data_IF_426081380109
#
_entry.id   IF_426081380109
#
_cell.length_a   1.000
_cell.length_b   1.000
_cell.length_c   1.000
_cell.angle_alpha   90.00
_cell.angle_beta   90.00
_cell.angle_gamma   90.00
#
_symmetry.space_group_name_H-M   'P 1'
#
loop_
_entity.id
_entity.type
_entity.pdbx_description
1 polymer ?
#
# COMPACT_ATOMS: atom_id res chain seq x y z
N UNK A 1 21.61 -62.40 -19.90
CA UNK A 1 21.97 -61.70 -18.88
C UNK A 1 22.54 -60.07 -19.87
N UNK A 2 21.74 -59.57 -19.40
CA UNK A 2 21.67 -57.95 -20.12
C UNK A 2 22.39 -56.78 -19.03
N UNK A 3 23.44 -56.54 -19.44
CA UNK A 3 24.01 -55.31 -18.40
C UNK A 3 22.86 -54.35 -18.57
N UNK A 4 23.11 -53.60 -17.10
CA UNK A 4 22.09 -52.33 -16.96
C UNK A 4 23.29 -50.82 -17.39
N UNK A 5 22.33 -50.10 -18.44
CA UNK A 5 22.54 -49.06 -19.04
C UNK A 5 23.09 -47.58 -17.94
N UNK A 6 24.20 -47.67 -17.79
CA UNK A 6 25.23 -46.75 -17.16
C UNK A 6 24.90 -45.22 -16.92
N UNK A 7 24.05 -44.88 -18.44
CA UNK A 7 24.17 -43.52 -18.76
C UNK A 7 23.35 -42.59 -18.42
N UNK A 8 22.58 -43.20 -17.69
CA UNK A 8 21.28 -42.38 -17.07
C UNK A 8 21.48 -41.73 -15.61
N UNK A 9 23.32 -42.28 -14.51
CA UNK A 9 22.95 -42.01 -13.11
C UNK A 9 23.91 -40.10 -13.32
N UNK A 10 24.79 -40.25 -14.36
CA UNK A 10 25.62 -38.72 -14.27
C UNK A 10 24.77 -37.60 -14.60
N UNK A 11 23.49 -37.38 -15.00
CA UNK A 11 22.57 -36.30 -15.29
C UNK A 11 22.02 -35.71 -14.22
N UNK A 12 21.73 -37.00 -13.35
CA UNK A 12 20.94 -36.33 -12.57
C UNK A 12 21.74 -35.62 -11.30
N UNK A 13 22.86 -36.04 -10.85
CA UNK A 13 23.75 -35.07 -10.06
C UNK A 13 24.18 -33.60 -10.34
N UNK A 14 24.29 -33.46 -11.77
CA UNK A 14 24.32 -31.92 -12.37
C UNK A 14 23.10 -31.00 -12.10
N UNK A 15 22.01 -31.99 -12.30
CA UNK A 15 21.27 -30.78 -12.12
C UNK A 15 20.30 -30.55 -10.15
N UNK A 16 20.70 -31.75 -9.70
CA UNK A 16 20.88 -31.40 -8.21
C UNK A 16 21.89 -30.75 -7.59
N UNK A 17 22.96 -30.19 -8.14
CA UNK A 17 23.99 -29.23 -8.03
C UNK A 17 23.57 -28.00 -8.05
N UNK A 18 23.07 -27.55 -9.28
CA UNK A 18 22.65 -26.70 -9.81
C UNK A 18 21.37 -25.98 -8.98
N UNK A 19 20.19 -26.59 -8.71
CA UNK A 19 19.28 -26.51 -7.77
C UNK A 19 19.82 -25.69 -6.69
N UNK A 20 20.65 -26.31 -5.73
CA UNK A 20 20.94 -25.93 -4.71
C UNK A 20 22.34 -24.99 -4.99
N UNK A 21 22.52 -24.46 -5.92
CA UNK A 21 23.67 -23.44 -6.38
C UNK A 21 22.29 -21.93 -5.92
N UNK A 22 21.39 -22.47 -6.64
CA UNK A 22 20.37 -21.29 -6.96
C UNK A 22 19.70 -20.94 -5.58
N UNK A 23 19.13 -21.95 -4.98
CA UNK A 23 18.68 -22.37 -3.54
C UNK A 23 19.67 -21.23 -2.27
N UNK A 24 21.17 -21.43 -2.56
CA UNK A 24 22.01 -20.83 -2.27
C UNK A 24 22.25 -19.28 -2.03
N UNK A 25 21.68 -18.66 -2.75
CA UNK A 25 22.04 -17.41 -3.87
C UNK A 25 20.88 -16.30 -3.32
N UNK A 26 19.88 -16.69 -2.77
CA UNK A 26 18.46 -16.06 -2.59
C UNK A 26 18.59 -15.79 -1.37
N UNK A 27 19.24 -15.85 -0.17
CA UNK A 27 19.11 -15.01 0.97
C UNK A 27 19.57 -13.52 0.59
N UNK A 28 18.45 -13.13 0.63
CA UNK A 28 18.38 -11.03 0.65
C UNK A 28 18.66 -10.86 1.91
N UNK A 29 19.75 -10.63 2.46
CA UNK A 29 20.09 -10.04 3.75
C UNK A 29 19.30 -8.91 3.34
N UNK A 30 18.69 -8.79 4.00
CA UNK A 30 17.23 -7.38 4.24
C UNK A 30 17.95 -6.81 5.55
N UNK A 31 19.16 -5.37 4.99
CA UNK A 31 19.74 -4.73 5.93
C UNK A 31 18.65 -4.41 7.39
N UNK A 32 19.62 -4.55 8.56
CA UNK A 32 18.34 -3.94 9.06
C UNK A 32 17.88 -2.60 9.14
N UNK A 33 16.27 -2.87 9.54
CA UNK A 33 15.45 -1.58 9.60
C UNK A 33 16.14 -0.42 10.87
N UNK A 34 17.02 0.88 10.98
CA UNK A 34 16.78 1.57 11.75
C UNK A 34 16.01 2.22 11.89
N UNK A 35 15.38 2.44 13.32
CA UNK A 35 14.57 3.79 13.19
C UNK A 35 15.64 4.61 13.51
N UNK A 36 15.45 5.97 13.01
CA UNK A 36 15.92 7.03 13.46
C UNK A 36 15.81 8.07 14.47
N UNK A 37 16.56 8.41 15.10
CA UNK A 37 16.41 9.40 16.09
C UNK A 37 14.72 10.62 15.90
N UNK A 38 15.02 10.97 15.11
CA UNK A 38 13.95 11.76 14.40
C UNK A 38 13.65 11.48 12.76
N UNK A 39 12.13 11.40 13.00
CA UNK A 39 11.85 11.17 11.05
C UNK A 39 10.64 12.25 10.97
N UNK A 40 10.59 12.91 10.00
CA UNK A 40 9.95 13.66 9.59
C UNK A 40 9.21 13.46 8.17
N UNK A 41 9.49 12.60 7.52
CA UNK A 41 9.01 11.73 6.43
C UNK A 41 8.34 11.35 6.32
N UNK A 42 6.75 11.41 5.70
CA UNK A 42 5.51 10.79 5.87
C UNK A 42 6.12 9.54 4.87
N UNK A 43 5.67 8.35 5.17
CA UNK A 43 5.55 7.00 4.69
C UNK A 43 5.17 7.60 3.44
N UNK A 44 5.64 6.30 2.23
CA UNK A 44 4.74 5.29 1.06
C UNK A 44 3.66 5.08 1.38
N UNK A 45 3.02 5.49 0.59
CA UNK A 45 1.63 4.34 0.69
C UNK A 45 0.86 3.88 -0.96
N UNK A 46 1.06 3.06 -1.13
CA UNK A 46 0.69 2.20 -2.73
C UNK A 46 -0.71 1.21 -2.41
N UNK A 47 -1.36 1.30 -3.04
CA UNK A 47 -2.42 0.39 -2.90
C UNK A 47 -3.01 0.34 -4.81
N UNK A 48 -3.04 -1.55 -4.74
CA UNK A 48 -2.53 -1.79 -6.38
C UNK A 48 -4.30 -2.80 -6.41
N UNK A 49 -5.11 -2.71 -7.17
CA UNK A 49 -6.18 -3.50 -7.59
C UNK A 49 -6.40 -4.04 -8.91
N UNK A 50 -6.87 -5.28 -8.61
CA UNK A 50 -6.87 -6.42 -10.19
C UNK A 50 -7.84 -7.15 -10.20
N UNK A 51 -9.27 -7.65 -11.23
CA UNK A 51 -10.19 -8.35 -11.16
C UNK A 51 -10.83 -8.29 -12.63
N UNK A 52 -12.07 -8.32 -12.63
CA UNK A 52 -12.96 -8.49 -13.67
C UNK A 52 -12.92 -7.13 -14.27
N UNK A 53 -12.41 -7.15 -15.76
CA UNK A 53 -12.62 -5.09 -16.47
C UNK A 53 -11.55 -4.43 -15.91
N UNK A 54 -10.61 -5.08 -14.94
CA UNK A 54 -9.32 -4.39 -14.47
C UNK A 54 -8.47 -5.11 -14.49
N UNK A 55 -7.37 -4.67 -15.39
CA UNK A 55 -6.13 -5.38 -15.34
C UNK A 55 -5.17 -5.14 -14.04
N UNK A 56 -3.66 -4.41 -13.93
CA UNK A 56 -4.02 -4.06 -12.79
C UNK A 56 -3.71 -2.26 -12.76
N UNK A 57 -4.26 -2.19 -11.62
CA UNK A 57 -4.39 -0.65 -11.26
C UNK A 57 -3.89 -0.17 -10.34
N UNK A 58 -2.56 1.11 -10.09
CA UNK A 58 -1.41 1.17 -9.35
C UNK A 58 -1.84 2.69 -8.58
N UNK A 59 -2.02 2.77 -7.65
CA UNK A 59 -1.69 4.38 -7.32
C UNK A 59 -0.67 3.71 -6.40
N UNK A 60 0.11 5.06 -5.86
CA UNK A 60 1.49 5.36 -5.14
C UNK A 60 1.77 6.56 -4.85
N UNK A 61 1.94 6.80 -3.81
CA UNK A 61 2.14 8.51 -2.79
C UNK A 61 1.49 9.12 -3.57
N UNK A 62 0.11 9.29 -3.07
CA UNK A 62 -0.85 10.10 -3.41
C UNK A 62 -0.68 11.61 -2.80
N UNK A 63 -0.93 12.89 -3.84
CA UNK A 63 -1.55 14.06 -2.80
C UNK A 63 -2.34 13.63 -1.82
N UNK A 64 -2.93 15.01 -1.09
CA UNK A 64 -3.80 14.60 -0.11
C UNK A 64 -5.09 14.29 -0.61
N UNK A 65 -5.27 14.45 -1.29
CA UNK A 65 -6.37 14.49 -2.24
C UNK A 65 -7.17 13.38 -2.70
N UNK A 66 -8.12 13.05 -3.17
CA UNK A 66 -9.06 11.39 -3.69
C UNK A 66 -8.60 11.77 -4.89
N UNK A 67 -8.39 10.57 -5.61
CA UNK A 67 -7.77 10.06 -6.74
C UNK A 67 -9.41 9.92 -7.48
N UNK A 68 -9.44 10.51 -9.02
CA UNK A 68 -10.70 10.30 -9.52
C UNK A 68 -10.01 9.88 -10.99
N UNK A 69 -10.95 9.59 -11.68
CA UNK A 69 -11.32 9.59 -13.44
C UNK A 69 -10.43 10.83 -14.17
N UNK A 70 -10.16 11.14 -15.25
CA UNK A 70 -9.96 12.04 -15.73
C UNK A 70 -11.03 13.05 -16.08
N UNK A 71 -12.04 12.39 -16.26
CA UNK A 71 -13.29 13.04 -16.31
C UNK A 71 -14.02 13.48 -15.17
N UNK A 72 -13.01 13.15 -13.55
CA UNK A 72 -13.54 13.68 -12.26
C UNK A 72 -14.52 12.33 -12.00
N UNK A 73 -14.73 11.28 -13.10
CA UNK A 73 -15.16 9.96 -12.55
C UNK A 73 -14.52 9.38 -11.56
N UNK A 74 -15.46 7.98 -11.08
CA UNK A 74 -14.96 6.88 -10.52
C UNK A 74 -13.75 6.78 -10.57
N UNK A 75 -12.47 6.55 -10.18
CA UNK A 75 -10.86 5.84 -10.51
C UNK A 75 -11.12 4.64 -11.23
N UNK A 76 -11.84 3.91 -10.18
CA UNK A 76 -12.09 2.56 -10.79
C UNK A 76 -13.53 1.94 -10.32
N UNK A 77 -13.61 1.38 -12.01
CA UNK A 77 -15.23 1.06 -12.38
C UNK A 77 -15.19 -0.72 -12.41
N UNK A 78 -15.72 -0.86 -10.93
CA UNK A 78 -16.10 -2.43 -10.79
C UNK A 78 -17.12 -3.12 -11.52
N UNK A 79 -17.11 -4.47 -11.57
CA UNK A 79 -18.08 -5.23 -12.36
C UNK A 79 -18.73 -5.72 -10.62
N UNK A 80 -20.20 -5.94 -10.73
CA UNK A 80 -20.74 -6.77 -9.62
C UNK A 80 -20.65 -7.70 -9.54
N UNK A 81 -20.92 -8.45 -8.27
CA UNK A 81 -20.90 -10.07 -7.71
C UNK A 81 -19.53 -10.35 -8.47
N UNK A 82 -18.08 -9.68 -8.45
CA UNK A 82 -16.95 -10.29 -9.16
C UNK A 82 -15.72 -9.87 -7.62
N UNK A 83 -15.28 -11.01 -7.93
CA UNK A 83 -13.88 -11.08 -6.92
C UNK A 83 -12.46 -10.23 -7.26
N UNK A 84 -12.43 -9.02 -6.42
CA UNK A 84 -11.09 -8.42 -6.91
C UNK A 84 -9.86 -8.88 -6.04
N UNK A 85 -8.69 -9.16 -6.56
CA UNK A 85 -7.56 -8.91 -5.54
C UNK A 85 -7.15 -7.29 -5.03
N UNK A 86 -6.97 -7.17 -4.18
CA UNK A 86 -6.00 -6.19 -3.35
C UNK A 86 -4.51 -6.09 -2.99
N UNK A 87 -3.85 -5.26 -3.06
CA UNK A 87 -2.31 -5.41 -2.07
C UNK A 87 -2.42 -3.66 -2.37
N UNK A 88 -2.42 -3.42 -0.79
CA UNK A 88 -1.63 -2.37 0.11
C UNK A 88 -0.31 -2.36 0.24
N UNK A 89 0.37 -1.87 0.31
CA UNK A 89 1.98 -1.63 1.20
C UNK A 89 2.06 -0.40 1.50
N UNK A 90 3.01 -0.66 2.83
CA UNK A 90 3.29 0.47 3.36
C UNK A 90 4.98 0.68 3.24
N UNK A 91 5.70 1.73 2.75
CA UNK A 91 6.73 1.57 3.17
C UNK A 91 7.73 2.88 3.52
N UNK A 92 8.90 2.86 4.33
CA UNK A 92 9.59 4.01 5.08
C UNK A 92 10.72 3.68 5.30
N UNK A 93 11.78 4.56 5.16
CA UNK A 93 12.96 4.76 5.52
C UNK A 93 13.26 3.93 7.05
N UNK A 94 12.54 4.60 8.04
CA UNK A 94 12.78 4.58 9.35
C UNK A 94 11.74 3.42 9.51
N UNK A 95 10.88 2.82 9.00
CA UNK A 95 10.00 2.04 9.28
C UNK A 95 8.41 1.82 9.51
N UNK A 96 8.39 1.13 8.75
CA UNK A 96 6.71 1.18 8.33
C UNK A 96 6.02 0.65 9.92
N UNK A 97 5.09 1.35 10.33
CA UNK A 97 4.79 1.73 11.75
C UNK A 97 3.10 0.84 11.70
N UNK A 98 2.59 1.35 10.57
CA UNK A 98 0.92 0.24 10.52
C UNK A 98 0.36 0.89 8.98
N UNK A 99 -0.71 -0.32 8.91
CA UNK A 99 -0.93 0.15 7.44
C UNK A 99 -2.48 -0.46 7.47
N UNK A 100 -3.80 0.33 7.14
CA UNK A 100 -5.02 0.27 7.57
C UNK A 100 -5.85 0.67 6.26
N UNK A 101 -6.59 -0.22 5.74
CA UNK A 101 -7.10 -0.40 4.64
C UNK A 101 -8.41 -0.22 4.83
N UNK A 102 -9.25 0.53 4.37
CA UNK A 102 -10.97 0.34 4.45
C UNK A 102 -11.85 0.37 3.23
N UNK A 103 -12.48 -0.76 3.31
CA UNK A 103 -13.42 -1.26 2.36
C UNK A 103 -14.77 -1.09 2.87
N UNK A 104 -16.23 -0.69 2.12
CA UNK A 104 -17.48 -0.51 2.15
C UNK A 104 -18.04 -2.00 3.01
N UNK A 105 -18.33 -1.96 3.45
CA UNK A 105 -19.50 -3.16 4.38
C UNK A 105 -20.03 -3.78 3.26
N UNK A 106 -20.50 -3.16 2.27
CA UNK A 106 -21.66 -4.43 1.24
C UNK A 106 -20.26 -4.96 0.40
N UNK A 107 -19.14 -5.05 0.52
CA UNK A 107 -18.24 -5.74 -0.11
C UNK A 107 -17.72 -6.82 0.87
N UNK A 108 -17.91 -8.49 0.20
CA UNK A 108 -17.26 -9.43 1.10
C UNK A 108 -15.99 -10.02 1.04
N UNK A 109 -15.42 -9.49 2.35
CA UNK A 109 -13.94 -9.76 2.29
C UNK A 109 -13.53 -11.02 2.17
N UNK A 110 -13.51 -11.73 1.12
CA UNK A 110 -13.04 -13.44 0.97
C UNK A 110 -11.54 -14.06 1.49
N UNK A 111 -10.72 -13.15 1.74
CA UNK A 111 -9.71 -13.27 2.56
C UNK A 111 -8.72 -12.04 2.37
N UNK A 112 -7.73 -12.18 3.29
CA UNK A 112 -6.28 -11.59 3.80
C UNK A 112 -5.21 -11.89 4.01
N UNK A 113 -4.22 -11.30 3.63
CA UNK A 113 -2.64 -12.17 4.34
C UNK A 113 -1.78 -10.78 4.53
N UNK A 114 -0.72 -10.78 5.51
CA UNK A 114 -0.62 -12.06 6.42
C UNK A 114 -1.96 -12.30 7.85
N UNK A 115 -1.30 -13.33 7.83
CA UNK A 115 -2.31 -13.54 9.10
C UNK A 115 -2.56 -12.58 10.36
N UNK A 116 -1.59 -11.84 10.90
CA UNK A 116 -1.34 -10.58 11.53
C UNK A 116 -2.58 -9.36 10.89
N UNK A 117 -2.96 -9.58 9.78
CA UNK A 117 -4.28 -8.98 9.80
C UNK A 117 -5.34 -8.98 10.49
N UNK A 118 -5.45 -7.84 11.45
CA UNK A 118 -6.90 -8.17 11.97
C UNK A 118 -8.24 -7.21 11.34
N UNK A 119 -9.27 -7.47 11.26
CA UNK A 119 -10.30 -7.04 10.54
C UNK A 119 -11.51 -6.92 11.18
N UNK A 120 -12.21 -5.22 11.16
CA UNK A 120 -12.94 -5.26 12.26
C UNK A 120 -14.03 -4.17 11.69
N UNK A 121 -15.19 -5.01 11.77
CA UNK A 121 -15.65 -3.89 11.01
C UNK A 121 -17.06 -3.28 12.26
N UNK A 122 -17.06 -1.93 11.51
CA UNK A 122 -17.95 -0.93 12.27
C UNK A 122 -18.60 0.22 11.22
N UNK A 123 -19.98 -0.13 11.53
CA UNK A 123 -21.37 0.22 10.52
C UNK A 123 -21.37 0.30 9.23
N UNK A 124 -20.56 1.13 8.39
CA UNK A 124 -20.58 1.05 6.94
C UNK A 124 -19.46 0.21 6.40
N UNK A 125 -18.46 0.27 7.26
CA UNK A 125 -17.28 -0.07 6.85
C UNK A 125 -16.60 -1.22 7.57
N UNK A 126 -15.99 -2.26 6.22
CA UNK A 126 -14.49 -3.17 7.20
C UNK A 126 -13.29 -2.12 6.98
N UNK A 127 -12.69 -2.46 8.38
CA UNK A 127 -11.40 -2.16 8.34
C UNK A 127 -10.06 -3.28 8.47
N UNK A 128 -8.96 -3.53 8.23
CA UNK A 128 -8.39 -4.34 8.07
C UNK A 128 -6.59 -3.76 8.64
N UNK A 129 -6.58 -3.78 9.27
CA UNK A 129 -5.01 -3.41 9.93
C UNK A 129 -3.97 -4.08 9.83
N UNK A 130 -2.59 -4.17 9.56
CA UNK A 130 -1.69 -4.54 10.19
C UNK A 130 -0.86 -3.56 10.88
N UNK A 131 -0.35 -3.95 12.13
CA UNK A 131 0.50 -2.77 12.69
C UNK A 131 2.49 -3.52 12.51
N UNK A 132 3.20 -3.21 12.25
CA UNK A 132 4.79 -3.07 12.40
C UNK A 132 5.34 -3.50 13.44
N UNK A 133 6.30 -4.75 13.96
CA UNK A 133 6.72 -4.41 15.22
C UNK A 133 7.69 -3.27 15.16
N UNK A 134 7.57 -2.41 16.21
CA UNK A 134 9.03 -1.74 16.49
C UNK A 134 10.04 -2.04 17.05
N UNK A 135 10.50 -3.71 17.36
CA UNK A 135 11.06 -4.44 18.16
C UNK A 135 12.18 -5.10 16.80
N UNK A 136 11.17 -5.08 15.63
CA UNK A 136 11.83 -5.90 14.32
C UNK A 136 11.29 -5.14 13.27
N UNK A 137 11.73 -3.97 13.25
CA UNK A 137 11.37 -2.61 12.32
C UNK A 137 11.47 -3.19 10.87
N UNK A 138 10.22 -3.33 10.13
CA UNK A 138 10.84 -3.51 8.35
C UNK A 138 10.05 -2.39 7.45
N UNK A 139 10.71 -2.38 6.30
CA UNK A 139 11.30 -1.37 5.30
C UNK A 139 9.30 -1.30 4.82
N UNK A 140 9.12 -2.62 4.82
CA UNK A 140 7.62 -2.35 4.13
C UNK A 140 6.57 -3.33 4.83
N UNK A 141 5.25 -2.60 5.71
CA UNK A 141 4.24 -3.60 5.72
C UNK A 141 3.34 -3.84 4.55
N UNK A 142 1.89 -4.75 4.65
CA UNK A 142 1.87 -4.87 3.20
C UNK A 142 0.18 -5.76 3.98
N UNK A 143 -0.79 -5.27 3.12
CA UNK A 143 -1.96 -6.03 3.12
C UNK A 143 -2.33 -6.57 1.49
N UNK A 144 -2.49 -7.82 1.81
CA UNK A 144 -2.92 -8.77 0.59
C UNK A 144 -4.61 -9.18 0.92
N UNK A 145 -5.50 -9.18 -0.47
CA UNK A 145 -6.04 -10.19 0.23
C UNK A 145 -7.19 -10.01 -1.47
N UNK A 146 -8.35 -10.80 -1.03
CA UNK A 146 -9.93 -10.56 -2.18
C UNK A 146 -10.89 -9.99 -1.24
N UNK A 147 -11.76 -9.23 -1.83
CA UNK A 147 -12.74 -8.87 -2.13
C UNK A 147 -13.77 -9.38 -2.79
N UNK A 148 -15.37 -9.61 -2.43
CA UNK A 148 -16.19 -9.29 -3.50
C UNK A 148 -17.45 -8.70 -3.60
N UNK A 149 -17.64 -7.47 -5.34
CA UNK A 149 -18.26 -6.73 -4.68
C UNK A 149 -20.06 -6.90 -4.96
N UNK A 150 -20.70 -6.25 -4.26
CA UNK A 150 -22.66 -6.72 -3.71
C UNK A 150 -22.84 -7.39 -5.21
N UNK A 151 -24.23 -7.74 -5.21
CA UNK A 151 -24.61 -8.34 -6.10
C UNK A 151 -26.04 -7.04 -6.03
N UNK A 152 -25.97 -6.80 -7.32
CA UNK A 152 -26.87 -5.16 -7.54
C UNK A 152 -27.86 -5.72 -8.90
N UNK A 153 -28.88 -4.91 -8.38
CA UNK A 153 -29.87 -4.82 -9.86
C UNK A 153 -29.24 -4.26 -11.11
N UNK A 154 -30.48 -4.82 -12.10
CA UNK A 154 -30.33 -4.55 -13.70
C UNK A 154 -29.46 -2.98 -13.47
N UNK A 155 -30.10 -2.06 -12.66
CA UNK A 155 -30.03 -0.30 -13.29
C UNK A 155 -29.27 0.29 -11.89
N UNK A 156 -28.47 -0.24 -10.60
CA UNK A 156 -27.86 -0.12 -9.58
C UNK A 156 -26.48 0.52 -9.95
N UNK A 157 -26.29 1.30 -9.17
CA UNK A 157 -25.02 1.83 -8.77
C UNK A 157 -24.56 2.27 -7.60
N UNK A 158 -23.10 1.39 -7.15
CA UNK A 158 -23.13 2.23 -5.93
C UNK A 158 -21.73 2.63 -6.24
N UNK A 159 -21.53 4.24 -5.69
CA UNK A 159 -20.72 5.04 -5.44
C UNK A 159 -19.35 4.97 -4.18
N UNK A 160 -18.79 5.24 -4.08
CA UNK A 160 -17.84 4.75 -2.77
C UNK A 160 -16.18 5.31 -2.84
N UNK A 161 -15.63 5.77 -1.71
CA UNK A 161 -14.62 5.93 -1.92
C UNK A 161 -13.50 4.55 -0.78
N UNK A 162 -12.60 4.46 -1.73
CA UNK A 162 -11.16 3.53 -0.99
C UNK A 162 -10.76 4.19 0.02
N UNK A 163 -10.18 3.96 1.08
CA UNK A 163 -9.50 4.51 2.08
C UNK A 163 -7.99 3.90 2.32
N UNK A 164 -6.75 4.31 2.10
CA UNK A 164 -5.90 3.30 3.00
C UNK A 164 -4.80 4.57 3.21
N UNK A 165 -4.49 3.80 4.86
CA UNK A 165 -3.51 4.97 5.79
C UNK A 165 -1.84 3.91 5.53
N UNK A 166 -1.40 4.91 5.82
CA UNK A 166 -0.03 4.40 6.32
C UNK A 166 0.56 5.40 7.15
N UNK A 167 1.11 4.98 7.99
CA UNK A 167 2.07 5.04 9.21
C UNK A 167 3.52 4.62 9.15
N UNK A 168 4.42 5.47 10.08
CA UNK A 168 5.78 5.23 10.19
C UNK A 168 6.18 4.92 11.52
N UNK A 169 7.00 4.92 12.37
CA UNK A 169 7.26 5.20 13.21
C UNK A 169 7.76 6.45 13.84
N UNK A 170 7.64 7.14 13.47
CA UNK A 170 8.00 8.61 14.05
C UNK A 170 9.24 9.26 15.07
N UNK A 171 10.19 8.32 14.39
CA UNK A 171 11.78 8.04 15.34
C UNK A 171 11.35 7.60 16.53
N UNK A 172 12.81 8.04 17.38
CA UNK A 172 12.55 7.71 18.38
C UNK A 172 11.34 7.87 19.35
N UNK A 173 11.04 9.73 18.82
CA UNK A 173 10.66 10.12 19.62
C UNK A 173 8.90 9.79 19.86
N UNK A 174 8.77 8.51 18.82
CA UNK A 174 7.12 8.41 18.40
C UNK A 174 6.16 9.52 17.89
N UNK A 175 6.34 10.43 17.25
CA UNK A 175 5.76 11.24 16.36
C UNK A 175 5.33 10.93 15.07
N UNK A 176 4.51 9.85 14.80
CA UNK A 176 3.97 9.01 13.99
C UNK A 176 3.83 10.34 12.50
N UNK A 177 4.44 10.07 11.49
CA UNK A 177 3.62 10.47 10.30
C UNK A 177 2.99 9.46 9.28
N UNK A 178 1.82 10.16 9.05
CA UNK A 178 1.33 9.51 8.19
C UNK A 178 0.63 9.96 6.87
N UNK A 179 0.17 8.96 6.02
CA UNK A 179 -0.57 9.03 4.85
C UNK A 179 -1.57 8.63 4.17
N UNK A 180 -2.31 9.30 3.83
CA UNK A 180 -3.95 8.55 3.49
C UNK A 180 -3.53 8.86 1.86
N UNK A 181 -4.35 8.00 1.47
CA UNK A 181 -5.06 7.48 -0.08
C UNK A 181 -6.15 7.46 0.37
N UNK A 182 -6.93 7.92 -1.06
CA UNK A 182 -8.15 7.99 -1.40
C UNK A 182 -8.49 7.76 -2.47
N UNK A 183 -9.74 7.22 -3.25
CA UNK A 183 -9.62 6.70 -4.76
C UNK A 183 -11.17 6.60 -4.64
N UNK A 184 -11.57 7.43 -5.65
CA UNK A 184 -13.27 7.30 -5.54
C UNK A 184 -13.15 5.84 -6.76
N UNK A 185 -14.28 4.84 -6.62
CA UNK A 185 -15.02 4.05 -7.33
C UNK A 185 -16.63 3.79 -7.47
N UNK A 186 -17.13 2.97 -8.51
CA UNK A 186 -18.16 2.44 -8.36
C UNK A 186 -18.65 1.11 -9.02
N UNK A 187 -19.31 0.32 -8.41
CA UNK A 187 -20.00 -0.83 -8.77
C UNK A 187 -21.10 -0.60 -10.12
N UNK A 188 -20.85 -1.26 -10.94
CA UNK A 188 -21.90 -1.34 -11.86
C UNK A 188 -22.33 -2.60 -12.70
N UNK A 189 -23.47 -2.72 -12.75
CA UNK A 189 -23.90 -3.41 -13.66
C UNK A 189 -23.53 -4.36 -14.89
N UNK A 190 -23.51 -2.50 -15.65
CA UNK A 190 -23.37 -2.86 -17.42
C UNK A 190 -22.16 -2.48 -17.78
N UNK A 191 -20.81 -2.29 -16.63
CA UNK A 191 -19.41 -3.03 -16.86
C UNK A 191 -19.15 -4.16 -17.75
N UNK A 192 -19.59 -4.96 -17.25
CA UNK A 192 -19.43 -6.51 -17.56
C UNK A 192 -19.33 -7.00 -19.15
N UNK A 193 -21.23 -6.29 -19.24
CA UNK A 193 -21.43 -6.31 -20.75
C UNK A 193 -21.13 -5.60 -22.05
N UNK A 194 -20.55 -4.48 -21.60
CA UNK A 194 -19.97 -3.20 -22.59
C UNK A 194 -17.91 -3.96 -22.34
N UNK A 195 -17.87 -3.36 -21.48
CA UNK A 195 -16.44 -4.03 -21.92
C UNK A 195 -15.92 -5.54 -22.26
N UNK A 196 -16.82 -6.35 -22.26
CA UNK A 196 -16.85 -7.51 -22.97
C UNK A 196 -16.93 -7.39 -24.73
N UNK A 197 -18.51 -6.16 -24.93
CA UNK A 197 -18.68 -6.12 -25.97
C UNK A 197 -17.31 -5.38 -26.87
N UNK A 198 -16.75 -4.43 -25.68
CA UNK A 198 -15.15 -3.54 -26.61
C UNK A 198 -14.26 -4.16 -26.80
N UNK A 199 -13.91 -5.11 -25.64
CA UNK A 199 -12.33 -6.61 -25.96
C UNK A 199 -12.79 -7.04 -27.11
N UNK A 200 -14.18 -7.62 -27.27
CA UNK A 200 -14.40 -8.30 -28.85
C UNK A 200 -14.14 -7.82 -29.72
N UNK A 201 -14.48 -6.45 -29.71
CA UNK A 201 -14.39 -5.57 -30.60
C UNK A 201 -13.36 -5.09 -31.21
N UNK A 202 -12.13 -4.99 -30.55
CA UNK A 202 -10.51 -4.79 -30.52
C UNK A 202 -9.91 -6.43 -31.00
N UNK A 203 -10.37 -7.24 -30.62
CA UNK A 203 -9.91 -8.85 -30.58
C UNK A 203 -10.36 -8.57 -32.19
N UNK A 204 -11.36 -9.08 -32.53
CA UNK A 204 -11.85 -8.80 -33.92
C UNK A 204 -11.18 -8.19 -35.10
N UNK A 205 -11.25 -6.75 -34.18
CA UNK A 205 -10.74 -5.45 -35.25
C UNK A 205 -8.62 -6.19 -35.79
N UNK A 206 -8.48 -6.59 -34.27
CA UNK A 206 -6.81 -7.31 -34.49
C UNK A 206 -6.36 -8.41 -35.58
N UNK A 207 -8.12 -9.32 -35.62
CA UNK A 207 -7.94 -10.25 -35.97
C UNK A 207 -8.39 -10.01 -37.97
N UNK A 208 -9.09 -9.23 -37.87
CA UNK A 208 -9.08 -8.93 -39.56
C UNK A 208 -7.77 -8.38 -39.96
N UNK A 209 -6.52 -7.44 -39.25
CA UNK A 209 -5.23 -7.00 -39.50
C UNK A 209 -4.51 -7.73 -40.08
N UNK A 210 -4.49 -9.40 -39.17
CA UNK A 210 -3.67 -10.30 -39.68
C UNK A 210 -4.06 -11.21 -40.93
N UNK A 211 -4.83 -10.99 -41.64
CA UNK A 211 -5.28 -11.63 -42.85
C UNK A 211 -4.04 -11.03 -43.94
N UNK A 212 -3.85 -9.14 -43.93
CA UNK A 212 -2.97 -8.78 -45.12
C UNK A 212 -1.70 -9.65 -44.74
N UNK A 213 -1.56 -10.31 -45.97
CA UNK A 213 -0.13 -11.01 -46.28
C UNK A 213 1.09 -10.07 -45.91
N UNK A 214 1.73 -9.52 -45.19
CA UNK A 214 2.55 -8.35 -45.06
C UNK A 214 3.83 -8.55 -46.30
N UNK A 215 3.45 -7.51 -47.16
CA UNK A 215 4.96 -7.77 -48.64
C UNK A 215 5.85 -7.64 -47.77
N UNK A 216 7.45 -8.77 -48.30
CA UNK A 216 8.04 -8.52 -47.58
C UNK A 216 9.48 -7.23 -47.79
N UNK A 217 9.15 -6.27 -46.68
CA UNK A 217 9.85 -5.09 -46.79
C UNK A 217 11.46 -5.21 -46.00
N UNK A 218 12.15 -5.67 -47.10
CA UNK A 218 13.78 -5.56 -46.63
C UNK A 218 14.03 -4.46 -45.81
N UNK A 219 14.91 -4.99 -44.75
CA UNK A 219 15.07 -3.79 -43.64
C UNK A 219 15.80 -2.79 -44.34
N UNK A 220 15.91 -1.64 -44.73
CA UNK A 220 16.92 -0.59 -44.77
C UNK A 220 17.66 -0.73 -43.31
N UNK A 221 18.32 -1.14 -43.15
CA UNK A 221 19.51 -0.85 -42.10
C UNK A 221 20.22 0.38 -42.35
N UNK A 222 19.64 1.44 -41.75
CA UNK A 222 20.41 2.89 -41.46
C UNK A 222 21.42 2.54 -40.51
N UNK A 223 22.78 2.63 -40.74
CA UNK A 223 23.83 2.56 -39.78
C UNK A 223 23.98 3.73 -38.86
N UNK A 224 23.78 3.17 -37.68
CA UNK A 224 23.74 4.63 -36.59
C UNK A 224 25.06 5.39 -36.36
N UNK A 225 24.52 6.81 -36.71
CA UNK A 225 25.86 7.91 -36.56
C UNK A 225 25.43 7.94 -34.91
N UNK A 226 27.58 7.40 -34.69
CA UNK A 226 27.86 7.65 -33.33
C UNK A 226 28.37 8.87 -32.96
N UNK A 227 26.94 9.90 -32.52
CA UNK A 227 27.65 11.36 -32.29
C UNK A 227 28.50 10.72 -30.82
N UNK A 228 29.70 11.01 -30.84
CA UNK A 228 30.62 11.03 -29.66
C UNK A 228 30.32 11.93 -28.49
N UNK A 229 29.64 11.61 -27.46
CA UNK A 229 29.04 12.42 -25.86
C UNK A 229 30.18 13.67 -25.73
N UNK A 230 29.92 14.79 -25.90
CA UNK A 230 31.13 15.74 -25.58
C UNK A 230 30.91 16.03 -23.91
N UNK A 231 32.21 15.58 -23.61
CA UNK A 231 32.21 15.60 -22.21
C UNK A 231 32.24 17.15 -21.60
N UNK A 232 31.60 17.73 -21.01
CA UNK A 232 31.79 19.01 -20.42
C UNK A 232 32.38 18.94 -18.96
N UNK A 233 33.89 19.15 -18.90
CA UNK A 233 34.24 19.17 -17.10
C UNK A 233 33.20 20.37 -16.57
N UNK A 234 32.80 20.02 -15.60
CA UNK A 234 32.28 20.88 -14.17
C UNK A 234 33.24 21.67 -13.74
N UNK A 235 33.18 22.76 -13.69
CA UNK A 235 33.71 23.87 -13.36
C UNK A 235 33.79 24.03 -11.88
N UNK A 236 34.64 23.54 -10.92
CA UNK A 236 34.79 23.56 -9.38
C UNK A 236 34.83 25.08 -8.59
N UNK A 237 33.59 25.28 -8.24
CA UNK A 237 33.50 26.56 -7.94
C UNK A 237 34.04 26.02 -6.46
N UNK A 238 35.03 26.89 -5.61
CA UNK A 238 35.67 26.82 -4.40
C UNK A 238 34.25 27.43 -3.35
N UNK A 239 33.60 26.96 -2.74
CA UNK A 239 32.66 27.41 -1.66
C UNK A 239 33.33 28.64 -0.68
N UNK A 240 33.06 30.19 -0.97
CA UNK A 240 33.63 30.99 0.43
C UNK A 240 33.22 30.94 1.73
N UNK A 241 34.21 30.62 2.37
CA UNK A 241 34.21 30.08 3.84
C UNK A 241 33.46 31.75 4.31
N UNK A 242 32.26 31.87 4.92
CA UNK A 242 32.05 32.91 5.56
C UNK A 242 32.44 32.31 7.31
N UNK A 243 32.89 33.07 8.17
CA UNK A 243 33.56 33.09 9.52
C UNK A 243 31.97 33.45 9.83
N UNK A 244 31.97 32.52 10.75
CA UNK A 244 30.64 32.51 11.36
C UNK A 244 30.74 33.75 13.03
N UNK A 245 30.10 35.02 12.92
CA UNK A 245 29.83 35.99 13.84
C UNK A 245 29.01 35.42 15.07
N UNK A 246 29.73 35.42 16.22
CA UNK A 246 29.20 35.07 17.22
C UNK A 246 28.36 35.75 17.79
N UNK A 247 27.01 35.96 17.65
CA UNK A 247 25.75 36.63 18.36
C UNK A 247 25.95 36.07 20.01
N UNK A 248 26.08 37.25 20.81
CA UNK A 248 26.27 37.21 22.39
C UNK A 248 25.04 36.85 22.53
N UNK A 249 23.98 35.98 23.20
CA UNK A 249 22.91 35.92 24.16
C UNK A 249 22.76 36.49 25.31
N UNK A 250 22.05 37.40 24.92
CA UNK A 250 21.25 38.50 25.73
C UNK A 250 20.11 37.18 26.82
N UNK A 251 20.34 37.74 28.17
CA UNK A 251 19.45 36.60 28.77
C UNK A 251 18.10 36.60 28.84
N UNK A 252 16.90 35.72 29.39
CA UNK A 252 15.75 36.03 28.68
C UNK A 252 14.96 36.43 29.92
N UNK A 253 14.47 37.68 29.51
CA UNK A 253 13.57 38.41 30.59
C UNK A 253 12.70 37.80 31.22
N UNK A 254 12.50 37.11 32.59
CA UNK A 254 11.52 36.64 32.99
C UNK A 254 10.09 37.60 33.63
N UNK A 255 9.05 36.98 32.24
CA UNK A 255 7.79 37.14 32.84
C UNK A 255 7.03 36.82 33.57
N UNK A 256 7.32 37.37 34.96
CA UNK A 256 6.00 36.93 36.08
C UNK A 256 4.68 36.76 35.64
N UNK A 257 4.12 36.09 35.19
CA UNK A 257 2.55 35.95 35.18
C UNK A 257 1.81 35.80 35.91
N UNK A 258 0.94 37.12 36.89
CA UNK A 258 0.33 36.84 37.98
C UNK A 258 -1.53 36.24 37.69
N UNK A 259 -1.38 34.96 37.98
CA UNK A 259 -2.75 34.74 37.84
C UNK A 259 -2.85 33.12 37.47
N UNK A 260 -2.19 31.99 38.19
CA UNK A 260 -2.16 31.03 38.45
C UNK A 260 -3.17 30.33 39.91
N UNK A 261 -4.06 30.66 40.43
CA UNK A 261 -4.75 29.83 40.90
C UNK A 261 -4.93 28.07 41.23
N UNK A 262 -4.06 27.66 41.94
CA UNK A 262 -3.91 26.55 42.50
C UNK A 262 -5.16 25.91 42.64
N UNK A 263 -5.76 24.71 41.89
CA UNK A 263 -6.68 24.29 42.40
C UNK A 263 -6.37 23.44 44.00
N UNK A 264 -7.03 23.43 45.25
CA UNK A 264 -6.62 22.90 46.25
C UNK A 264 -7.05 21.11 46.28
N UNK A 265 -6.46 20.27 47.25
CA UNK A 265 -6.23 18.85 47.10
C UNK A 265 -7.56 18.92 47.82
N UNK A 266 -8.41 18.30 47.33
CA UNK A 266 -9.74 17.52 47.62
C UNK A 266 -9.26 16.12 48.40
N UNK A 267 -9.63 15.77 49.58
CA UNK A 267 -9.69 14.95 50.46
C UNK A 267 -10.17 13.88 50.06
N UNK A 268 -9.42 12.45 50.44
CA UNK A 268 -10.30 11.03 49.96
C UNK A 268 -11.31 11.43 51.35
N UNK A 269 -12.91 10.85 49.85
CA UNK A 269 -13.60 10.20 50.06
C UNK A 269 -13.65 8.55 49.95
N UNK A 270 -13.92 8.05 51.18
CA UNK A 270 -14.37 6.49 50.90
C UNK A 270 -15.65 6.02 49.61
N UNK A 271 -15.80 4.89 49.15
CA UNK A 271 -16.29 4.57 48.72
C UNK A 271 -16.91 3.66 49.56
N UNK A 272 -18.45 4.39 50.26
CA UNK A 272 -19.44 3.52 50.67
C UNK A 272 -20.30 2.13 49.53
N UNK A 273 -19.88 1.25 50.46
CA UNK A 273 -21.13 -0.36 49.63
C UNK A 273 -22.63 0.35 50.30
N UNK A 274 -22.96 0.12 48.74
CA UNK A 274 -24.85 0.03 49.19
C UNK A 274 -25.19 -0.99 48.42
N UNK A 275 -25.53 -2.14 48.94
CA UNK A 275 -26.57 -2.76 48.36
C UNK A 275 -27.99 -3.13 48.33
N UNK A 276 -28.43 -2.59 47.34
CA UNK A 276 -29.81 -2.33 45.87
C UNK A 276 -30.22 -3.57 45.81
N UNK A 277 -30.94 -4.01 47.05
CA UNK A 277 -32.14 -4.96 47.08
C UNK A 277 -32.78 -5.42 45.29
N UNK A 278 -32.84 -6.97 45.46
CA UNK A 278 -33.15 -7.83 44.56
C UNK A 278 -34.93 -7.16 45.04
N UNK A 279 -35.70 -7.09 43.67
CA UNK A 279 -37.14 -7.16 43.51
C UNK A 279 -37.83 -8.15 43.28
N UNK A 280 -38.28 -9.22 43.68
CA UNK A 280 -39.15 -10.13 43.31
C UNK A 280 -40.27 -9.98 42.67
N UNK A 281 -41.21 -10.57 41.64
CA UNK A 281 -41.94 -10.31 41.10
C UNK A 281 -42.69 -12.00 40.57
N UNK A 282 -43.61 -12.41 41.54
CA UNK A 282 -44.12 -13.42 41.23
C UNK A 282 -46.36 -13.13 41.56
N UNK A 283 -46.64 -13.92 40.23
CA UNK A 283 -48.35 -13.76 40.17
C UNK A 283 -48.47 -13.30 38.78
N UNK A 284 -49.24 -13.31 37.85
CA UNK A 284 -50.14 -14.60 37.97
C UNK A 284 -50.10 -15.14 36.31
#
# INVERSE_FOLDING_TARGET
MNAPNVRHLKFASLAAALAAVILSGCAVISEPVTIPKEDKKAPRVSLSLSGPGLDIERMSNPPSETWTGEDGGPLFDLEADSEYKFRMTVRDSGGAGSAWLYLPRVFEVVGYSPSTVKMTTSGATHRLVVDGDRKEPRLSIYITGKFRTPKLGSSETVKFTLAAFGYDFGGEKNLRNGREMRASASVNVAGAAEAKKAKAKDVAKKKTAAAEKPAPRRPRVKKPAVKKPAVKTPAVTTPEVKKPEVEEATAPKVRSNPGYKSPVPGTNGTPGVDAGKSGETKGE
#
